data_IF_353713102445
#
_entry.id   IF_353713102445
#
_cell.length_a   1.000
_cell.length_b   1.000
_cell.length_c   1.000
_cell.angle_alpha   90.00
_cell.angle_beta   90.00
_cell.angle_gamma   90.00
#
_symmetry.space_group_name_H-M   'P 1'
#
loop_
_entity.id
_entity.type
_entity.pdbx_description
1 polymer ?
#
# COMPACT_ATOMS: atom_id res chain seq x y z
N UNK A 1 2.30 -4.17 15.82
CA UNK A 1 1.30 -4.41 14.74
C UNK A 1 1.02 -3.22 14.22
N UNK A 2 1.38 -2.08 14.45
CA UNK A 2 0.78 -0.54 14.20
C UNK A 2 1.73 -0.30 12.59
N UNK A 3 2.27 -0.89 11.63
CA UNK A 3 2.76 -0.60 10.96
C UNK A 3 1.48 -0.94 9.58
N UNK A 4 0.77 -1.77 9.74
CA UNK A 4 -0.01 -2.54 8.92
C UNK A 4 -1.65 -1.00 9.39
N UNK A 5 -1.87 -0.77 10.22
CA UNK A 5 -2.73 0.86 10.19
C UNK A 5 -2.48 1.73 9.55
N UNK A 6 -1.37 2.26 9.56
CA UNK A 6 -0.76 3.41 8.61
C UNK A 6 -0.91 2.69 7.19
N UNK A 7 -0.61 1.82 6.93
CA UNK A 7 -0.51 1.19 5.44
C UNK A 7 -2.28 1.57 5.00
N UNK A 8 -2.76 1.07 5.73
CA UNK A 8 -4.10 1.11 5.39
C UNK A 8 -4.67 2.39 5.59
N UNK A 9 -4.49 3.07 6.64
CA UNK A 9 -5.28 4.86 6.29
C UNK A 9 -4.34 5.41 5.37
N UNK A 10 -3.36 5.22 4.96
CA UNK A 10 -3.07 5.82 3.41
C UNK A 10 -3.34 5.46 2.49
N UNK A 11 -3.50 4.20 2.44
CA UNK A 11 -4.43 3.63 1.29
C UNK A 11 -6.05 4.02 1.40
N UNK A 12 -6.70 4.17 1.95
CA UNK A 12 -7.99 4.94 2.00
C UNK A 12 -7.59 6.50 1.42
N UNK A 13 -6.85 6.98 2.07
CA UNK A 13 -6.80 8.51 1.79
C UNK A 13 -6.18 8.47 0.48
N UNK A 14 -5.44 7.49 -0.36
CA UNK A 14 -4.83 7.84 -1.56
C UNK A 14 -6.31 7.46 -2.32
N UNK A 15 -7.45 6.52 -1.98
CA UNK A 15 -7.96 5.70 -3.08
C UNK A 15 -9.59 6.22 -2.59
N UNK A 16 -9.25 7.07 -1.80
CA UNK A 16 -11.04 7.88 -1.43
C UNK A 16 -11.94 6.57 -0.76
N UNK A 17 -11.86 5.02 -0.69
CA UNK A 17 -12.43 3.92 -0.59
C UNK A 17 -11.76 2.74 -0.18
N UNK A 18 -12.35 2.37 0.90
CA UNK A 18 -12.02 0.88 2.19
C UNK A 18 -12.16 -0.18 1.22
N UNK A 19 -12.90 -0.99 0.41
CA UNK A 19 -12.65 -1.22 -0.41
C UNK A 19 -12.01 -1.49 -1.94
N UNK A 20 -11.38 -0.10 -2.25
CA UNK A 20 -10.56 -0.33 -3.02
C UNK A 20 -9.06 -0.37 -2.95
N UNK A 21 -8.84 0.40 -0.94
CA UNK A 21 -7.67 0.21 -0.52
C UNK A 21 -7.53 -1.34 0.43
N UNK A 22 -8.46 -2.11 0.59
CA UNK A 22 -8.48 -3.50 1.17
C UNK A 22 -8.15 -4.18 -0.25
N UNK A 23 -8.94 -4.00 -1.32
CA UNK A 23 -8.49 -4.88 -2.85
C UNK A 23 -6.92 -4.86 -2.72
N UNK A 24 -6.50 -3.34 -3.04
CA UNK A 24 -5.04 -2.59 -3.35
C UNK A 24 -4.02 -3.42 -2.83
N UNK A 25 -4.71 -3.64 -1.34
CA UNK A 25 -3.85 -3.88 -0.64
C UNK A 25 -3.59 -5.66 -0.06
N UNK A 26 -4.47 -6.45 -0.59
CA UNK A 26 -4.69 -7.45 -0.46
C UNK A 26 -4.46 -8.45 -2.10
N UNK A 27 -3.83 -7.10 -2.91
CA UNK A 27 -3.53 -7.85 -4.60
C UNK A 27 -2.23 -7.96 -4.10
N UNK A 28 -1.41 -9.37 -4.76
CA UNK A 28 -0.35 -9.45 -4.79
C UNK A 28 0.46 -8.25 -6.10
N UNK A 29 1.54 -7.93 -6.06
CA UNK A 29 1.99 -6.93 -6.77
C UNK A 29 3.65 -7.83 -7.31
N UNK A 30 3.58 -7.45 -8.38
CA UNK A 30 5.45 -7.59 -8.61
C UNK A 30 6.42 -6.31 -8.27
N UNK A 31 5.87 -5.45 -7.78
CA UNK A 31 6.61 -3.84 -7.02
C UNK A 31 6.91 -4.71 -5.97
N UNK A 32 6.41 -5.66 -5.14
CA UNK A 32 6.31 -5.72 -4.00
C UNK A 32 7.23 -7.55 -3.65
N UNK A 33 7.85 -8.23 -5.20
CA UNK A 33 8.37 -9.26 -5.53
C UNK A 33 7.15 -10.60 -5.64
N UNK A 34 6.21 -9.99 -5.72
CA UNK A 34 4.71 -10.64 -6.08
C UNK A 34 4.20 -11.45 -4.66
N UNK A 35 4.03 -10.61 -3.47
CA UNK A 35 3.68 -10.20 -2.54
C UNK A 35 2.93 -9.48 -2.32
N UNK A 36 1.48 -9.22 -1.38
CA UNK A 36 0.13 -8.58 -1.18
C UNK A 36 1.16 -7.33 -0.30
N UNK A 37 0.38 -6.21 -0.30
CA UNK A 37 1.26 -4.75 0.51
C UNK A 37 1.21 -5.52 1.56
N UNK A 38 0.05 -5.79 2.13
CA UNK A 38 0.28 -6.53 3.66
C UNK A 38 1.38 -7.63 4.22
N UNK A 39 1.60 -8.14 3.25
CA UNK A 39 2.94 -9.08 3.16
C UNK A 39 3.76 -8.60 3.08
N UNK A 40 4.24 -7.79 2.61
CA UNK A 40 5.59 -7.17 2.14
C UNK A 40 5.97 -5.81 3.63
N UNK A 41 5.10 -5.59 4.17
CA UNK A 41 5.17 -4.59 5.14
C UNK A 41 5.49 -5.08 6.52
N UNK A 42 7.20 -5.74 6.98
CA UNK A 42 7.50 -6.28 7.70
C UNK A 42 8.34 -5.46 8.64
N UNK A 43 8.67 -4.07 8.31
CA UNK A 43 9.51 -3.08 8.49
C UNK A 43 9.24 -1.72 8.42
N UNK A 44 9.49 -1.14 9.21
CA UNK A 44 9.09 0.36 8.91
C UNK A 44 9.93 0.89 7.33
N UNK A 45 11.29 0.14 7.19
CA UNK A 45 11.82 0.37 5.45
C UNK A 45 10.41 -0.06 4.52
N UNK A 46 9.78 -1.36 4.52
CA UNK A 46 8.64 -1.75 3.76
C UNK A 46 7.67 -1.43 3.68
N UNK A 47 7.10 -0.27 5.10
CA UNK A 47 6.50 0.46 4.91
C UNK A 47 6.23 1.52 4.34
N UNK A 48 7.52 2.42 4.06
CA UNK A 48 7.57 3.43 3.69
C UNK A 48 7.94 3.10 2.10
N UNK A 49 8.32 2.04 1.15
CA UNK A 49 8.24 1.96 0.21
C UNK A 49 6.47 1.45 0.14
N UNK A 50 5.72 1.17 0.61
CA UNK A 50 4.12 0.86 -0.01
C UNK A 50 3.82 2.19 0.23
N UNK A 51 3.73 2.79 1.00
CA UNK A 51 3.82 4.15 1.56
C UNK A 51 3.56 5.63 0.36
N UNK A 52 5.20 5.25 -0.55
CA UNK A 52 5.75 5.82 -1.75
C UNK A 52 5.08 5.38 -3.36
N UNK A 53 4.98 4.08 -2.94
CA UNK A 53 3.63 3.83 -3.90
C UNK A 53 2.44 4.13 -4.00
N UNK A 54 2.00 4.36 -3.07
CA UNK A 54 0.65 4.95 -2.92
C UNK A 54 0.19 5.94 -3.07
N UNK A 55 1.46 7.18 -2.96
CA UNK A 55 2.11 8.04 -3.24
C UNK A 55 1.95 8.57 -4.57
N UNK A 56 2.52 8.06 -5.29
CA UNK A 56 3.01 7.60 -6.82
C UNK A 56 1.83 7.30 -7.03
N UNK A 57 0.73 6.61 -6.69
CA UNK A 57 -0.64 6.50 -7.44
C UNK A 57 -1.85 7.74 -7.17
N UNK A 58 -1.77 8.02 -6.32
CA UNK A 58 -2.51 9.21 -5.58
C UNK A 58 -2.21 10.43 -6.70
N UNK A 59 -0.52 10.75 -6.87
CA UNK A 59 -0.02 11.46 -7.90
C UNK A 59 -0.41 11.15 -9.52
N UNK A 60 -0.82 10.18 -9.57
CA UNK A 60 -1.01 9.68 -10.91
C UNK A 60 0.39 8.95 -11.93
N UNK A 61 1.35 8.94 -11.21
CA UNK A 61 2.93 8.73 -11.48
C UNK A 61 2.96 7.21 -12.08
N UNK A 62 2.11 6.60 -11.60
CA UNK A 62 1.95 4.94 -11.47
C UNK A 62 1.22 4.78 -12.42
N UNK A 63 1.35 4.03 -13.83
CA UNK A 63 0.17 3.58 -14.36
C UNK A 63 0.30 1.69 -14.36
#
# INVERSE_FOLDING_TARGET
MQNLDLVWQQAERVFGDKAKAAAWLSTPRQLFGGVTAIEFVKDQESLQRVIEVLTQIEHGLVC
#
